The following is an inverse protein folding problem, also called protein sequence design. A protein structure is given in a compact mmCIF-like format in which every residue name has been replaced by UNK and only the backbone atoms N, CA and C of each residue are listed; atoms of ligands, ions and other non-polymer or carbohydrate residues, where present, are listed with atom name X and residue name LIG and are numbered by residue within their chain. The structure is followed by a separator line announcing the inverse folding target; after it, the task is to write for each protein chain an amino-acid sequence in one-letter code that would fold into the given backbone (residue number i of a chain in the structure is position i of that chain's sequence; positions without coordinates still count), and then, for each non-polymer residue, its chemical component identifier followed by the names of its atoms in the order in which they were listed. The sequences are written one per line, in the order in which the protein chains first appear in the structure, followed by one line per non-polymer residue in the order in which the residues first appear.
data_IF_567766459247
#
_entry.id   IF_567766459247
#
_cell.length_a   1.000
_cell.length_b   1.000
_cell.length_c   1.000
_cell.angle_alpha   90.00
_cell.angle_beta   90.00
_cell.angle_gamma   90.00
#
_symmetry.space_group_name_H-M   'P 1'
#
loop_
_entity.id
_entity.type
_entity.pdbx_description
1 polymer ?
#
# COMPACT_ATOMS: atom_id res chain seq x y z
N UNK A 1 19.08 28.29 -3.27
CA UNK A 1 18.41 26.81 -2.47
C UNK A 1 16.91 26.88 -2.31
N UNK A 2 16.48 25.98 -3.21
CA UNK A 2 15.22 25.81 -3.54
C UNK A 2 14.40 25.17 -2.59
N UNK A 3 13.15 26.10 -1.76
CA UNK A 3 12.57 25.03 -0.44
C UNK A 3 11.83 24.27 -1.73
N UNK A 4 12.45 22.63 -1.78
CA UNK A 4 11.60 21.89 -2.42
C UNK A 4 10.49 21.71 -1.82
N UNK A 5 9.16 21.40 -2.27
CA UNK A 5 8.02 21.41 -1.26
C UNK A 5 7.66 19.59 -0.95
N UNK A 6 7.88 19.57 0.10
CA UNK A 6 7.16 18.54 0.63
C UNK A 6 6.29 18.46 0.46
N UNK A 7 4.99 17.62 0.16
CA UNK A 7 3.64 18.11 0.32
C UNK A 7 3.62 17.62 2.18
N UNK A 8 2.98 18.68 2.55
CA UNK A 8 2.72 18.85 3.74
C UNK A 8 1.67 17.72 4.56
N UNK A 9 2.24 17.01 5.34
CA UNK A 9 1.60 15.90 5.94
C UNK A 9 -0.01 16.33 6.41
N UNK A 10 -0.38 17.66 7.26
CA UNK A 10 -1.21 18.06 7.37
C UNK A 10 -2.17 18.50 6.15
N UNK A 11 -1.79 19.11 4.96
CA UNK A 11 -2.70 19.35 3.94
C UNK A 11 -2.82 17.64 3.06
N UNK A 12 -1.78 16.76 3.26
CA UNK A 12 -1.92 15.44 2.97
C UNK A 12 -3.01 14.40 3.76
N UNK A 13 -3.03 14.81 4.93
CA UNK A 13 -4.43 13.95 5.77
C UNK A 13 -5.41 14.74 5.63
N UNK A 14 -5.99 16.00 5.06
CA UNK A 14 -6.93 16.53 4.97
C UNK A 14 -7.58 16.49 3.72
N UNK A 15 -7.22 16.28 2.55
CA UNK A 15 -6.92 15.86 1.04
C UNK A 15 -7.56 14.34 1.15
N UNK A 16 -6.83 13.59 2.18
CA UNK A 16 -7.29 11.89 1.97
C UNK A 16 -8.73 11.99 2.73
N UNK A 17 -8.83 12.93 3.56
CA UNK A 17 -10.06 12.88 4.72
C UNK A 17 -11.39 13.21 4.01
N UNK A 18 -11.14 13.87 2.52
CA UNK A 18 -12.11 14.29 1.52
C UNK A 18 -12.50 13.19 0.84
N UNK A 19 -11.21 12.37 0.68
CA UNK A 19 -11.74 11.29 -0.78
C UNK A 19 -12.69 10.18 0.29
N UNK A 20 -11.79 10.20 1.61
CA UNK A 20 -12.53 8.81 2.72
C UNK A 20 -14.24 8.98 2.15
N UNK A 21 -14.36 10.47 2.39
CA UNK A 21 -15.59 11.02 2.78
C UNK A 21 -16.33 10.07 1.00
N UNK A 22 -15.82 10.06 0.03
CA UNK A 22 -16.55 9.60 -1.26
C UNK A 22 -16.52 8.33 -1.24
N UNK A 23 -15.68 7.35 -0.97
CA UNK A 23 -15.23 5.86 -0.75
C UNK A 23 -16.46 5.62 0.30
N UNK A 24 -16.58 6.31 1.33
CA UNK A 24 -17.27 5.39 2.73
C UNK A 24 -18.76 5.10 2.06
N UNK A 25 -19.84 5.33 0.70
CA UNK A 25 -20.81 5.09 0.83
C UNK A 25 -20.80 4.24 -0.79
N UNK A 26 -19.79 3.99 -1.31
CA UNK A 26 -19.41 2.78 -2.30
C UNK A 26 -19.61 1.03 -1.50
N UNK A 27 -19.76 0.80 -0.54
CA UNK A 27 -19.74 -0.40 0.60
C UNK A 27 -18.84 -1.35 -0.40
N UNK A 28 -17.92 -0.82 -0.98
CA UNK A 28 -16.49 -1.89 -1.91
C UNK A 28 -15.35 -1.71 -1.38
N UNK A 29 -14.95 -1.10 -0.82
CA UNK A 29 -13.68 -0.52 0.32
C UNK A 29 -13.84 -0.98 1.70
N UNK A 30 -13.50 -1.50 2.15
CA UNK A 30 -13.33 -2.06 3.84
C UNK A 30 -12.17 -1.23 4.31
N UNK A 31 -11.52 -1.56 3.98
CA UNK A 31 -10.03 -0.30 4.72
C UNK A 31 -9.33 0.38 3.29
N UNK A 32 -8.31 1.36 3.89
CA UNK A 32 -7.66 2.32 3.19
C UNK A 32 -6.82 2.50 3.87
N UNK A 33 -5.21 2.90 3.65
CA UNK A 33 -3.91 2.85 4.18
C UNK A 33 -2.88 3.87 3.46
N UNK A 34 -2.79 4.80 4.32
CA UNK A 34 -1.60 5.45 3.92
C UNK A 34 -0.06 4.50 4.40
N UNK A 35 0.44 4.27 3.33
CA UNK A 35 1.95 3.62 4.21
C UNK A 35 3.07 4.24 3.18
N UNK A 36 4.53 3.35 3.36
CA UNK A 36 5.49 4.01 2.73
C UNK A 36 6.60 5.44 3.71
N UNK A 37 7.07 6.53 2.63
CA UNK A 37 7.52 6.96 3.58
C UNK A 37 6.62 8.06 4.38
N UNK A 38 6.09 8.76 3.33
CA UNK A 38 4.81 9.42 4.17
C UNK A 38 4.23 9.29 5.62
N UNK A 39 3.72 7.62 5.58
CA UNK A 39 3.40 7.41 7.01
C UNK A 39 4.55 7.28 7.81
N UNK A 40 6.15 6.93 7.76
CA UNK A 40 6.92 6.66 8.69
C UNK A 40 7.63 8.36 8.90
N UNK A 41 7.59 9.36 8.05
CA UNK A 41 7.95 10.46 8.40
C UNK A 41 9.34 10.75 7.67
N UNK A 42 9.51 10.49 6.53
CA UNK A 42 11.03 10.04 5.87
C UNK A 42 11.13 10.44 4.26
N UNK A 43 9.37 10.88 3.86
CA UNK A 43 9.25 11.51 2.78
C UNK A 43 9.95 12.75 2.50
N UNK A 44 10.70 12.75 1.20
CA UNK A 44 11.30 13.59 0.66
C UNK A 44 10.52 14.24 -0.54
N UNK A 45 10.77 15.41 -1.16
CA UNK A 45 9.98 16.27 -2.20
C UNK A 45 10.45 15.09 -3.52
N UNK A 46 10.91 13.87 -3.64
CA UNK A 46 10.56 13.23 -4.72
C UNK A 46 9.39 11.78 -4.55
N UNK A 47 9.44 11.74 -3.18
CA UNK A 47 8.34 10.64 -2.62
C UNK A 47 7.19 10.78 -2.98
N UNK A 48 6.43 9.76 -3.35
CA UNK A 48 5.40 9.47 -3.98
C UNK A 48 4.16 9.50 -2.62
N UNK A 49 3.02 9.37 -2.89
CA UNK A 49 2.02 9.37 -2.17
C UNK A 49 1.98 7.65 -1.99
N UNK A 50 2.19 6.99 -1.55
CA UNK A 50 2.05 5.06 -0.87
C UNK A 50 0.60 5.20 -0.15
N UNK A 51 -0.67 4.60 -1.09
CA UNK A 51 -2.00 3.99 -1.01
C UNK A 51 -1.72 2.94 -0.46
N UNK A 52 -2.75 2.13 0.58
CA UNK A 52 -3.64 1.10 -0.45
C UNK A 52 -5.12 0.88 0.27
N UNK A 53 -5.47 -0.12 -0.56
CA UNK A 53 -7.01 -0.51 -0.27
C UNK A 53 -6.83 -2.10 -0.60
N UNK A 54 -8.19 -2.34 0.57
CA UNK A 54 -8.64 -3.70 0.79
C UNK A 54 -9.70 -3.92 0.33
N UNK A 55 -10.55 -4.14 -0.59
CA UNK A 55 -11.80 -4.25 -1.13
C UNK A 55 -12.92 -5.41 -0.39
N UNK A 56 -13.41 -5.75 -0.25
CA UNK A 56 -14.47 -6.13 0.11
C UNK A 56 -14.67 -7.61 -0.24
N UNK A 57 -14.87 -8.70 0.14
CA UNK A 57 -15.12 -9.82 -0.61
C UNK A 57 -15.96 -10.23 -1.77
N UNK A 58 -16.78 -9.41 -1.38
CA UNK A 58 -18.10 -9.31 -2.79
C UNK A 58 -17.60 -9.05 -3.74
N UNK A 59 -16.38 -8.23 -4.11
CA UNK A 59 -16.19 -7.37 -5.14
C UNK A 59 -15.22 -8.15 -6.12
N UNK A 60 -15.82 -8.49 -6.93
CA UNK A 60 -15.20 -9.62 -8.19
C UNK A 60 -13.94 -9.18 -8.44
N UNK A 61 -12.68 -10.43 -8.37
CA UNK A 61 -11.59 -9.78 -9.10
C UNK A 61 -11.30 -8.86 -9.97
N UNK A 62 -11.90 -9.37 -11.09
CA UNK A 62 -11.60 -8.56 -12.62
C UNK A 62 -12.18 -6.75 -12.46
N UNK A 63 -12.79 -6.65 -11.27
CA UNK A 63 -13.26 -5.21 -11.07
C UNK A 63 -11.85 -5.00 -10.38
N UNK A 64 -10.48 -5.45 -9.85
CA UNK A 64 -9.80 -4.54 -8.53
C UNK A 64 -9.21 -3.67 -10.10
N UNK A 65 -8.76 -4.28 -11.03
CA UNK A 65 -7.75 -3.51 -11.86
C UNK A 65 -8.65 -2.30 -12.01
N UNK A 66 -9.79 -2.44 -13.00
CA UNK A 66 -10.47 -0.97 -12.99
C UNK A 66 -10.42 0.12 -11.93
N UNK A 67 -11.45 -0.44 -10.83
CA UNK A 67 -11.40 0.61 -9.81
C UNK A 67 -10.01 0.72 -9.11
N UNK A 68 -9.09 0.13 -9.24
CA UNK A 68 -8.13 0.98 -9.03
C UNK A 68 -7.47 1.93 -9.69
N UNK A 69 -7.55 1.61 -10.86
CA UNK A 69 -7.44 2.71 -12.12
C UNK A 69 -8.28 4.21 -11.77
N UNK A 70 -9.78 4.01 -11.91
CA UNK A 70 -10.33 5.23 -11.09
C UNK A 70 -10.20 5.95 -9.89
N UNK A 71 -9.83 5.02 -8.84
CA UNK A 71 -9.30 5.53 -7.54
C UNK A 71 -8.25 6.37 -7.99
N UNK A 72 -7.40 5.71 -8.49
CA UNK A 72 -6.14 6.39 -9.12
C UNK A 72 -5.91 7.81 -10.06
N UNK A 73 -6.79 7.88 -10.38
CA UNK A 73 -7.34 9.23 -11.16
C UNK A 73 -7.90 10.15 -10.05
N UNK A 74 -8.92 9.61 -9.30
CA UNK A 74 -9.98 10.68 -8.39
C UNK A 74 -8.47 10.94 -7.12
N UNK A 75 -7.41 10.58 -6.83
CA UNK A 75 -6.76 10.50 -6.01
C UNK A 75 -5.49 11.65 -7.00
N UNK A 76 -5.30 11.38 -7.52
CA UNK A 76 -4.27 12.47 -8.37
C UNK A 76 -5.00 13.65 -8.38
N UNK A 77 -6.27 13.89 -8.71
CA UNK A 77 -7.49 15.33 -8.87
C UNK A 77 -7.70 15.98 -7.30
N UNK A 78 -7.73 14.98 -6.17
CA UNK A 78 -7.54 15.18 -5.13
C UNK A 78 -6.20 15.82 -4.40
N UNK A 79 -5.30 15.13 -4.61
CA UNK A 79 -4.09 15.35 -3.86
C UNK A 79 -3.14 16.19 -5.26
N UNK A 80 -3.78 16.79 -6.09
CA UNK A 80 -3.23 17.60 -7.22
C UNK A 80 -2.11 17.12 -7.20
N UNK A 81 -1.43 15.67 -7.30
CA UNK A 81 -0.07 15.10 -8.42
C UNK A 81 -0.41 14.10 -8.49
N UNK A 82 0.15 13.66 -9.51
CA UNK A 82 0.42 12.33 -10.08
C UNK A 82 1.53 11.46 -9.22
N UNK A 83 2.24 11.59 -8.71
CA UNK A 83 3.01 11.19 -7.75
C UNK A 83 2.20 10.12 -6.95
N UNK A 84 1.14 9.30 -6.80
CA UNK A 84 0.34 8.34 -6.57
C UNK A 84 0.46 6.95 -6.62
N UNK A 85 0.56 6.18 -5.88
CA UNK A 85 1.03 4.67 -5.98
C UNK A 85 -0.19 4.34 -5.40
N UNK A 86 -1.17 3.41 -5.50
CA UNK A 86 -2.63 2.63 -5.21
C UNK A 86 -2.00 1.20 -4.81
N UNK A 87 -2.11 0.28 -4.36
CA UNK A 87 -1.75 -1.02 -3.78
C UNK A 87 -3.16 -1.70 -3.37
N UNK A 88 -3.37 -2.65 -4.50
CA UNK A 88 -4.84 -3.65 -3.96
C UNK A 88 -4.47 -4.49 -3.55
N UNK A 89 -4.82 -4.48 -1.62
CA UNK A 89 -4.08 -5.20 -1.00
C UNK A 89 -4.96 -7.07 -0.95
N UNK A 90 -5.94 -6.80 -1.61
CA UNK A 90 -6.21 -8.18 -1.91
C UNK A 90 -5.27 -8.92 -2.70
N UNK A 91 -4.39 -8.23 -3.69
CA UNK A 91 -3.56 -9.09 -4.59
C UNK A 91 -2.10 -9.13 -4.31
N UNK A 92 -1.86 -8.09 -3.14
CA UNK A 92 -0.35 -7.89 -3.49
C UNK A 92 0.83 -8.76 -2.72
N UNK A 93 1.62 -8.70 -2.81
CA UNK A 93 2.91 -9.90 -2.27
C UNK A 93 2.76 -9.88 -0.89
N UNK A 94 2.82 -10.98 -0.51
CA UNK A 94 2.55 -11.16 1.38
C UNK A 94 3.60 -9.96 2.34
N UNK A 95 5.35 -9.75 1.27
CA UNK A 95 5.88 -8.70 1.99
C UNK A 95 5.02 -7.45 1.91
N UNK A 96 4.66 -7.42 0.89
CA UNK A 96 4.23 -5.64 0.80
C UNK A 96 2.94 -5.31 1.46
N UNK A 97 2.12 -6.36 1.79
CA UNK A 97 0.87 -6.75 2.37
C UNK A 97 1.02 -6.69 3.88
N UNK A 98 1.97 -7.42 4.39
CA UNK A 98 2.80 -7.01 5.48
C UNK A 98 3.16 -5.65 6.05
N UNK A 99 3.99 -5.24 5.02
CA UNK A 99 4.50 -3.62 5.26
C UNK A 99 3.34 -2.83 5.63
N UNK A 100 2.35 -2.76 5.05
CA UNK A 100 1.49 -1.89 4.80
C UNK A 100 0.66 -2.20 6.59
N UNK A 101 0.28 -3.12 6.48
CA UNK A 101 -0.43 -3.67 8.35
C UNK A 101 0.64 -3.43 9.09
N UNK A 102 1.71 -3.29 9.09
CA UNK A 102 2.73 -3.21 10.42
C UNK A 102 2.92 -2.05 10.46
N UNK A 103 3.56 -1.19 9.32
CA UNK A 103 4.13 0.17 9.50
C UNK A 103 3.00 1.18 8.60
N UNK A 104 1.68 1.09 8.11
CA UNK A 104 1.44 1.34 7.72
C UNK A 104 -0.13 2.35 8.68
N UNK A 105 -0.08 3.64 8.37
CA UNK A 105 -1.30 4.36 9.24
C UNK A 105 -2.90 3.99 7.96
N UNK A 106 -3.60 3.24 9.02
CA UNK A 106 -4.91 3.15 8.38
C UNK A 106 -6.05 4.20 9.03
N UNK A 107 -6.55 4.64 7.11
CA UNK A 107 -7.51 6.12 7.40
C UNK A 107 -8.66 5.67 7.52
N UNK A 108 -9.06 4.53 6.97
CA UNK A 108 -10.35 3.88 7.36
C UNK A 108 -10.64 2.80 6.80
N UNK A 109 -11.88 2.38 8.24
CA UNK A 109 -12.11 1.66 8.04
C UNK A 109 -13.71 0.83 8.18
N UNK A 110 -14.17 -0.35 7.36
CA UNK A 110 -15.77 -0.07 7.63
C UNK A 110 -15.99 -0.94 8.96
N UNK A 111 -17.09 -0.03 9.67
CA UNK A 111 -17.30 -1.22 11.20
C UNK A 111 -17.60 -2.09 10.75
N UNK A 112 -18.70 -2.51 9.78
CA UNK A 112 -20.04 -3.62 9.30
C UNK A 112 -19.19 -4.27 8.57
N UNK A 113 -17.84 -4.36 8.15
CA UNK A 113 -16.58 -5.48 7.53
C UNK A 113 -15.14 -5.55 8.61
N UNK A 114 -15.46 -5.64 9.80
CA UNK A 114 -14.60 -5.10 10.89
C UNK A 114 -13.58 -6.91 10.57
N UNK A 115 -14.68 -7.93 10.88
CA UNK A 115 -13.98 -9.23 10.98
C UNK A 115 -13.11 -9.61 9.61
N UNK A 116 -13.67 -8.65 8.07
CA UNK A 116 -12.58 -8.97 7.28
C UNK A 116 -11.52 -8.71 7.42
N UNK A 117 -11.50 -7.45 7.56
CA UNK A 117 -10.19 -6.48 7.97
C UNK A 117 -9.40 -7.51 8.97
N UNK A 118 -9.78 -7.95 9.98
CA UNK A 118 -8.78 -8.53 11.19
C UNK A 118 -8.54 -10.31 10.43
N UNK A 119 -9.60 -10.92 9.88
CA UNK A 119 -9.14 -12.24 8.80
C UNK A 119 -7.95 -11.48 7.61
N UNK A 120 -8.12 -11.01 6.91
CA UNK A 120 -6.90 -10.43 6.61
C UNK A 120 -5.95 -9.94 6.81
N UNK A 121 -5.60 -9.48 7.98
CA UNK A 121 -4.15 -9.33 9.07
C UNK A 121 -4.00 -10.37 9.45
N UNK A 122 -4.88 -11.40 9.73
CA UNK A 122 -4.40 -12.37 10.44
C UNK A 122 -3.36 -13.47 8.71
N UNK A 123 -4.27 -13.62 7.94
CA UNK A 123 -3.54 -13.82 6.56
C UNK A 123 -2.23 -13.67 6.32
N UNK A 124 -2.39 -12.51 6.11
CA UNK A 124 -1.25 -11.80 5.86
C UNK A 124 0.35 -12.40 6.94
N UNK A 125 -0.57 -12.02 8.33
CA UNK A 125 0.93 -11.99 9.14
C UNK A 125 1.42 -13.69 9.10
N UNK A 126 0.57 -14.71 8.56
CA UNK A 126 0.66 -16.47 8.26
C UNK A 126 1.71 -16.48 7.60
N UNK A 127 0.79 -15.94 6.08
CA UNK A 127 1.88 -15.92 4.83
C UNK A 127 3.32 -15.07 4.63
N UNK A 128 3.40 -14.03 5.35
CA UNK A 128 4.49 -13.67 5.50
C UNK A 128 5.56 -14.29 6.20
N UNK A 129 5.30 -14.89 7.91
CA UNK A 129 6.03 -15.70 8.66
C UNK A 129 6.48 -17.19 7.82
N UNK A 130 5.57 -17.51 7.17
CA UNK A 130 5.91 -18.70 6.77
C UNK A 130 6.72 -18.76 5.31
N UNK A 131 6.38 -17.04 4.39
CA UNK A 131 7.34 -17.35 3.75
C UNK A 131 9.10 -16.42 4.02
N UNK A 132 9.31 -16.06 5.27
CA UNK A 132 10.71 -15.44 5.85
C UNK A 132 11.80 -16.39 5.69
N UNK A 133 11.67 -17.70 5.91
CA UNK A 133 12.57 -19.15 5.97
C UNK A 133 13.32 -18.97 4.26
N UNK A 134 12.15 -19.03 3.47
CA UNK A 134 12.19 -18.75 1.95
C UNK A 134 12.98 -17.52 1.62
N UNK A 135 12.64 -16.77 2.17
CA UNK A 135 13.40 -15.15 1.44
C UNK A 135 14.59 -15.11 2.35
N UNK A 136 15.12 -15.62 3.58
CA UNK A 136 16.38 -15.72 3.66
C UNK A 136 17.60 -16.32 3.15
N UNK A 137 16.96 -17.62 2.65
CA UNK A 137 17.62 -18.96 2.12
C UNK A 137 18.06 -17.99 0.64
N UNK A 138 16.90 -17.15 0.28
CA UNK A 138 17.31 -16.67 -1.24
C UNK A 138 18.23 -15.50 -1.59
N UNK A 139 18.05 -14.57 -0.30
CA UNK A 139 18.92 -13.40 -0.03
C UNK A 139 19.87 -13.94 0.33
N UNK A 140 20.24 -14.91 1.25
CA UNK A 140 21.82 -15.38 1.47
C UNK A 140 22.52 -16.05 0.28
N UNK A 141 22.07 -17.18 -0.44
CA UNK A 141 21.94 -17.34 -1.91
C UNK A 141 22.82 -16.80 -3.21
N UNK A 142 21.41 -15.20 -3.06
CA UNK A 142 21.68 -14.32 -4.11
C UNK A 142 23.21 -13.26 -3.57
N UNK A 143 23.25 -12.76 -2.33
CA UNK A 143 24.34 -12.56 -1.74
C UNK A 143 25.61 -13.20 -1.71
N UNK A 144 25.62 -14.37 -1.90
CA UNK A 144 26.99 -15.37 -2.26
C UNK A 144 26.98 -15.21 -3.17
N UNK A 145 26.15 -15.01 -4.41
CA UNK A 145 26.74 -15.24 -5.86
C UNK A 145 27.29 -13.38 -6.18
N UNK A 146 26.81 -12.70 -5.00
CA UNK A 146 27.46 -11.33 -5.63
C UNK A 146 29.05 -11.31 -5.05
N UNK A 147 29.13 -11.66 -4.29
CA UNK A 147 30.35 -11.97 -3.55
C UNK A 147 31.13 -12.97 -4.07
N UNK A 148 30.80 -13.98 -4.68
CA UNK A 148 31.82 -14.56 -5.72
C UNK A 148 31.99 -14.35 -7.38
N UNK A 149 30.93 -12.62 -7.71
CA UNK A 149 31.58 -12.89 -8.79
C UNK A 149 30.62 -12.94 -10.17
N UNK A 150 29.55 -13.94 -9.67
CA UNK A 150 29.16 -14.72 -11.02
C UNK A 150 27.43 -13.85 -11.59
N UNK A 151 27.38 -12.81 -11.39
CA UNK A 151 26.91 -11.80 -12.44
C UNK A 151 27.59 -11.67 -13.82
N UNK A 152 26.74 -12.52 -14.58
CA UNK A 152 27.06 -12.23 -16.12
C UNK A 152 27.28 -13.37 -16.39
N UNK A 153 26.30 -13.70 -17.00
CA UNK A 153 26.21 -15.14 -18.08
C UNK A 153 25.14 -15.08 -18.99
N UNK A 154 25.44 -14.46 -20.20
CA UNK A 154 23.96 -14.17 -21.13
C UNK A 154 24.25 -12.82 -22.23
#
# INVERSE_FOLDING_TARGET
MTTDNIFPIEKLRSRLQKFINTIRDSGQIIAFYLFGSYAVGRATPQSDIDLAILFDKSVERERYLPERLRLMGELSIVLETDRVELVVLNEAPPALAYRVIKDGELLFARDERKGQLVDFKVKTMDLYFDFLPAQRIFSEGLARRIREGSFGGG
#
